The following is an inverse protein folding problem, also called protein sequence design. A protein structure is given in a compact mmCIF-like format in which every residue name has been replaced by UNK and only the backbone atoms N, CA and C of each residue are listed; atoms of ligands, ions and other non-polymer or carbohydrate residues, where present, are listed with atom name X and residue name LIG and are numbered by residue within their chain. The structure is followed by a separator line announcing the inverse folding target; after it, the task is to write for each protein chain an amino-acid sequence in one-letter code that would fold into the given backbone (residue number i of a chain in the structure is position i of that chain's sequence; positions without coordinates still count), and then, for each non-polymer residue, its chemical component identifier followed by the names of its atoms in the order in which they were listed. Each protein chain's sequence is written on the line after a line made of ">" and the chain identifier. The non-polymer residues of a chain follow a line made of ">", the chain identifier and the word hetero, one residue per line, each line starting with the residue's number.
data_IF_273041050277
#
_entry.id   IF_273041050277
#
_cell.length_a   1.000
_cell.length_b   1.000
_cell.length_c   1.000
_cell.angle_alpha   90.00
_cell.angle_beta   90.00
_cell.angle_gamma   90.00
#
_symmetry.space_group_name_H-M   'P 1'
#
loop_
_entity.id
_entity.type
_entity.pdbx_description
1 polymer ?
#
# COMPACT_ATOMS: atom_id res chain seq x y z
N UNK A 1 85.38 -11.87 54.92
CA UNK A 1 85.58 -10.51 54.68
C UNK A 1 84.38 -10.38 53.96
N UNK A 2 84.38 -10.99 52.51
CA UNK A 2 84.00 -10.69 50.96
C UNK A 2 82.13 -11.03 51.57
N UNK A 3 81.73 -11.56 52.58
CA UNK A 3 80.60 -11.33 52.80
C UNK A 3 79.42 -10.36 52.67
N UNK A 4 80.40 -9.36 52.93
CA UNK A 4 79.54 -8.22 53.26
C UNK A 4 78.85 -8.10 51.88
N UNK A 5 79.32 -8.31 50.85
CA UNK A 5 78.81 -7.46 49.72
C UNK A 5 77.88 -7.98 49.13
N UNK A 6 77.05 -9.85 49.61
CA UNK A 6 75.75 -9.87 48.65
C UNK A 6 75.02 -9.50 49.46
N UNK A 7 74.81 -9.47 50.98
CA UNK A 7 73.72 -8.52 50.99
C UNK A 7 73.39 -7.27 50.61
N UNK A 8 74.01 -6.43 50.34
CA UNK A 8 73.55 -5.25 50.25
C UNK A 8 72.89 -5.26 48.79
N UNK A 9 73.38 -5.51 48.01
CA UNK A 9 72.80 -6.02 46.49
C UNK A 9 71.14 -6.37 46.71
N UNK A 10 71.06 -6.94 47.54
CA UNK A 10 70.02 -8.24 47.15
C UNK A 10 68.85 -7.33 47.41
N UNK A 11 68.59 -6.42 47.87
CA UNK A 11 67.53 -5.62 48.42
C UNK A 11 67.63 -4.01 47.29
N UNK A 12 68.44 -3.61 47.16
CA UNK A 12 68.49 -2.61 46.00
C UNK A 12 68.20 -3.08 44.71
N UNK A 13 68.27 -4.59 45.19
CA UNK A 13 67.29 -4.86 43.09
C UNK A 13 66.02 -5.34 43.06
N UNK A 14 65.80 -5.41 44.46
CA UNK A 14 64.43 -5.86 44.16
C UNK A 14 63.78 -4.81 43.49
N UNK A 15 62.59 -5.30 42.37
CA UNK A 15 62.06 -4.56 41.42
C UNK A 15 61.22 -3.90 42.54
N UNK A 16 60.81 -2.37 41.94
CA UNK A 16 59.32 -1.63 42.09
C UNK A 16 58.15 -2.58 41.90
N UNK A 17 56.96 -2.72 42.28
CA UNK A 17 56.29 -3.48 42.07
C UNK A 17 55.49 -2.88 40.97
N UNK A 18 55.03 -2.84 39.39
CA UNK A 18 54.86 -2.95 38.55
C UNK A 18 53.11 -2.07 38.52
N UNK A 19 52.94 -0.90 38.83
CA UNK A 19 51.60 -0.45 38.83
C UNK A 19 50.34 -1.10 37.98
N UNK A 20 49.34 -1.69 38.33
CA UNK A 20 48.82 -2.60 37.39
C UNK A 20 47.94 -1.38 35.93
N UNK A 21 47.88 -2.29 35.04
CA UNK A 21 47.44 -1.70 33.97
C UNK A 21 46.14 -0.80 34.47
N UNK A 22 46.09 0.31 33.84
CA UNK A 22 44.93 0.93 33.44
C UNK A 22 43.82 0.19 33.14
N UNK A 23 42.65 -0.06 33.13
CA UNK A 23 41.62 -0.95 33.16
C UNK A 23 41.54 -0.33 31.65
N UNK A 24 40.68 -1.24 30.96
CA UNK A 24 40.63 -1.12 29.62
C UNK A 24 39.56 -0.25 29.59
N UNK A 25 39.78 1.10 28.30
CA UNK A 25 38.55 1.72 28.12
C UNK A 25 36.99 1.36 27.93
N UNK A 26 35.71 2.05 28.31
CA UNK A 26 34.97 1.21 28.21
C UNK A 26 34.30 0.93 27.21
N UNK A 27 33.88 -0.31 26.45
CA UNK A 27 33.22 -0.25 25.20
C UNK A 27 32.72 0.61 25.24
N UNK A 28 32.35 0.84 23.53
CA UNK A 28 31.71 1.99 23.07
C UNK A 28 30.69 1.77 22.98
N UNK A 29 29.67 2.94 23.01
CA UNK A 29 28.04 2.51 22.88
C UNK A 29 27.84 2.08 21.94
N UNK A 30 26.61 1.05 22.34
CA UNK A 30 25.87 0.69 21.12
C UNK A 30 25.43 1.67 20.02
N UNK A 31 25.59 1.46 18.63
CA UNK A 31 25.18 2.49 17.96
C UNK A 31 23.74 2.86 17.99
N UNK A 32 23.25 4.00 17.30
CA UNK A 32 22.05 4.41 17.74
C UNK A 32 21.48 3.29 16.99
N UNK A 33 19.65 2.92 17.27
CA UNK A 33 19.01 2.37 16.48
C UNK A 33 19.05 2.81 15.38
N UNK A 34 18.50 1.97 14.02
CA UNK A 34 18.56 2.24 12.80
C UNK A 34 16.59 3.29 12.78
N UNK A 35 16.86 4.31 12.03
CA UNK A 35 15.78 4.99 12.02
C UNK A 35 14.46 4.07 11.81
N UNK A 36 13.33 4.10 12.31
CA UNK A 36 12.05 3.58 12.09
C UNK A 36 12.23 3.54 10.25
N UNK A 37 11.36 2.37 9.77
CA UNK A 37 11.43 2.88 8.27
C UNK A 37 10.25 4.25 8.19
N UNK A 38 10.65 4.72 6.85
CA UNK A 38 9.43 5.53 6.80
C UNK A 38 8.14 4.84 6.68
N UNK A 39 7.04 5.41 7.10
CA UNK A 39 5.60 5.11 6.81
C UNK A 39 4.90 4.41 5.84
N UNK A 40 4.89 3.53 5.51
CA UNK A 40 4.25 2.56 4.49
C UNK A 40 3.24 3.62 4.20
N UNK A 41 3.19 3.84 2.91
CA UNK A 41 1.98 4.75 2.04
C UNK A 41 0.85 3.81 2.14
N UNK A 42 -0.25 3.61 3.46
CA UNK A 42 -1.42 3.00 3.36
C UNK A 42 -1.81 3.26 1.75
N UNK A 43 -1.90 2.17 0.88
CA UNK A 43 -2.66 1.83 -0.19
C UNK A 43 -4.14 2.18 0.01
N UNK A 44 -4.33 3.29 -1.16
CA UNK A 44 -6.02 3.58 -0.49
C UNK A 44 -6.64 2.16 -1.30
N UNK A 45 -7.84 1.47 -0.53
CA UNK A 45 -8.53 0.45 -0.88
C UNK A 45 -9.95 1.63 -1.39
N UNK A 46 -10.76 1.17 -2.51
CA UNK A 46 -11.84 1.76 -2.60
C UNK A 46 -13.18 0.26 -2.99
N UNK A 47 -13.56 0.35 -2.41
CA UNK A 47 -14.97 -0.43 -3.19
C UNK A 47 -15.99 -0.27 -4.19
N UNK A 48 -15.28 -1.50 -5.67
CA UNK A 48 -16.00 -1.20 -6.49
C UNK A 48 -17.46 -1.25 -6.34
N UNK A 49 -18.27 -1.50 -7.36
CA UNK A 49 -20.00 -1.27 -7.68
C UNK A 49 -19.90 -2.25 -8.68
N UNK A 50 -21.50 -3.03 -8.58
CA UNK A 50 -22.01 -4.13 -9.60
C UNK A 50 -23.06 -3.62 -10.36
N UNK A 51 -23.41 -4.03 -11.18
CA UNK A 51 -24.58 -3.56 -12.43
C UNK A 51 -25.67 -4.49 -12.80
N UNK A 52 -26.37 -4.46 -13.20
CA UNK A 52 -27.81 -5.34 -13.54
C UNK A 52 -27.60 -5.60 -14.74
N UNK A 53 -28.13 -6.86 -15.23
CA UNK A 53 -27.72 -7.39 -16.51
C UNK A 53 -28.35 -6.34 -17.55
N UNK A 54 -27.14 -5.83 -18.47
CA UNK A 54 -27.15 -5.05 -19.93
C UNK A 54 -27.40 -3.72 -19.15
N UNK A 55 -27.34 -3.11 -17.98
CA UNK A 55 -27.71 -2.06 -17.46
C UNK A 55 -26.42 -1.18 -17.06
N UNK A 56 -26.51 -0.07 -17.40
CA UNK A 56 -25.37 1.14 -16.63
C UNK A 56 -25.55 1.95 -15.39
N UNK A 57 -26.64 1.87 -14.97
CA UNK A 57 -27.67 2.86 -13.86
C UNK A 57 -27.09 2.17 -12.41
N UNK A 58 -26.55 3.09 -11.81
CA UNK A 58 -25.97 2.84 -10.83
C UNK A 58 -27.23 2.09 -9.65
N UNK A 59 -27.03 0.91 -9.29
CA UNK A 59 -28.17 0.69 -8.00
C UNK A 59 -28.04 1.08 -6.93
N UNK A 60 -29.75 1.48 -6.29
CA UNK A 60 -29.55 2.07 -5.24
C UNK A 60 -28.66 1.90 -3.83
N UNK A 61 -28.17 0.30 -3.74
CA UNK A 61 -27.40 -0.34 -2.52
C UNK A 61 -26.21 0.10 -2.99
N UNK A 62 -25.47 0.33 -4.18
CA UNK A 62 -24.16 0.60 -4.60
C UNK A 62 -24.13 2.00 -4.51
N UNK A 63 -25.48 2.95 -4.53
CA UNK A 63 -24.62 4.89 -4.31
C UNK A 63 -24.00 4.63 -2.96
N UNK A 64 -24.34 4.04 -1.94
CA UNK A 64 -23.94 4.41 -0.67
C UNK A 64 -22.15 3.67 -0.78
N UNK A 65 -21.82 2.89 -1.49
CA UNK A 65 -20.48 2.51 -1.30
C UNK A 65 -19.65 3.60 -2.38
N UNK A 66 -20.14 4.07 -3.56
CA UNK A 66 -20.17 5.71 -4.41
C UNK A 66 -19.71 6.63 -3.01
N UNK A 67 -20.44 6.58 -2.22
CA UNK A 67 -20.33 7.93 -1.15
C UNK A 67 -19.48 7.53 -0.78
N UNK A 68 -18.77 6.91 -0.31
CA UNK A 68 -18.13 6.21 0.76
C UNK A 68 -16.64 6.51 0.12
N UNK A 69 -16.69 6.25 -1.19
CA UNK A 69 -15.32 6.46 -2.48
C UNK A 69 -15.38 8.04 -2.46
N UNK A 70 -16.28 8.64 -2.07
CA UNK A 70 -16.11 9.65 -2.79
C UNK A 70 -15.97 10.81 -1.34
N UNK A 71 -16.47 9.69 -0.01
CA UNK A 71 -15.28 11.03 1.05
C UNK A 71 -13.88 10.49 1.02
N UNK A 72 -13.54 9.16 0.57
CA UNK A 72 -12.62 8.75 0.63
C UNK A 72 -11.64 9.66 -0.22
N UNK A 73 -11.70 9.94 -1.65
CA UNK A 73 -11.26 10.71 -2.46
C UNK A 73 -11.24 12.11 -1.75
N UNK A 74 -12.32 12.82 -1.28
CA UNK A 74 -12.14 13.84 -0.51
C UNK A 74 -10.78 14.26 -0.09
N UNK A 75 -10.67 13.26 0.97
CA UNK A 75 -9.65 13.40 1.97
C UNK A 75 -8.15 13.31 1.50
N UNK A 76 -8.34 12.79 0.07
CA UNK A 76 -6.87 12.76 -1.25
C UNK A 76 -6.77 13.29 -2.56
N UNK A 77 -6.95 14.71 -2.52
CA UNK A 77 -7.40 15.25 -3.17
C UNK A 77 -6.17 14.84 -4.74
N UNK A 78 -5.15 14.47 -4.13
CA UNK A 78 -3.59 14.03 -5.40
C UNK A 78 -3.54 12.92 -6.23
N UNK A 79 -4.47 11.90 -5.15
CA UNK A 79 -4.75 10.97 -5.88
C UNK A 79 -5.53 10.83 -6.77
N UNK A 80 -5.26 10.32 -8.41
CA UNK A 80 -6.06 10.12 -9.78
C UNK A 80 -6.87 8.39 -9.41
N UNK A 81 -7.78 7.60 -10.02
CA UNK A 81 -8.01 6.96 -9.94
C UNK A 81 -8.87 6.41 -10.99
N UNK A 82 -8.06 5.04 -11.60
CA UNK A 82 -8.70 4.46 -12.57
C UNK A 82 -9.88 3.52 -12.48
N UNK A 83 -11.12 4.08 -12.98
CA UNK A 83 -12.71 4.04 -13.23
C UNK A 83 -12.76 2.41 -13.53
N UNK A 84 -12.61 1.48 -13.51
CA UNK A 84 -12.11 0.22 -14.73
C UNK A 84 -14.03 -0.39 -14.55
N UNK A 85 -14.63 -0.36 -15.75
CA UNK A 85 -15.76 -1.20 -16.36
C UNK A 85 -15.50 -2.41 -17.27
N UNK A 86 -16.01 -2.90 -16.40
CA UNK A 86 -16.10 -4.36 -16.87
C UNK A 86 -17.67 -5.56 -16.57
N UNK A 87 -17.50 -6.77 -17.90
CA UNK A 87 -18.98 -7.30 -18.39
C UNK A 87 -19.03 -8.44 -18.46
N UNK A 88 -19.76 -9.28 -18.04
CA UNK A 88 -19.82 -10.65 -18.44
C UNK A 88 -19.49 -11.09 -19.25
N UNK A 89 -19.89 -12.43 -19.88
CA UNK A 89 -19.17 -13.13 -20.93
C UNK A 89 -20.53 -12.72 -22.14
N UNK A 90 -21.73 -12.58 -21.87
CA UNK A 90 -22.77 -12.66 -22.86
C UNK A 90 -22.73 -11.13 -23.53
N UNK A 91 -23.00 -11.81 -24.76
CA UNK A 91 -23.02 -10.98 -25.91
C UNK A 91 -21.87 -10.50 -26.80
N UNK A 92 -21.34 -9.88 -28.04
CA UNK A 92 -20.48 -9.80 -28.29
C UNK A 92 -19.38 -8.27 -27.70
N UNK A 93 -18.04 -8.64 -28.20
CA UNK A 93 -17.24 -8.05 -27.66
C UNK A 93 -17.10 -6.57 -27.99
N UNK A 94 -17.50 -6.45 -29.01
CA UNK A 94 -17.93 -4.56 -28.97
C UNK A 94 -19.27 -3.78 -28.34
N UNK A 95 -20.42 -5.14 -28.12
CA UNK A 95 -21.34 -4.04 -27.22
C UNK A 95 -20.94 -4.34 -25.70
N UNK A 96 -20.33 -5.19 -24.79
CA UNK A 96 -19.78 -5.39 -24.24
C UNK A 96 -18.58 -4.15 -23.73
N UNK A 97 -18.14 -4.08 -24.72
CA UNK A 97 -17.12 -2.65 -24.81
C UNK A 97 -17.92 -1.20 -24.36
N UNK A 98 -18.94 -0.97 -24.97
CA UNK A 98 -19.37 -0.39 -25.27
C UNK A 98 -20.34 0.56 -23.43
N UNK A 99 -20.51 -0.83 -23.66
CA UNK A 99 -21.43 -1.09 -21.85
C UNK A 99 -20.55 -0.60 -20.76
N UNK A 100 -19.49 -1.43 -20.64
CA UNK A 100 -18.41 -1.21 -19.94
C UNK A 100 -17.72 0.19 -19.89
N UNK A 101 -17.86 1.09 -21.04
CA UNK A 101 -17.16 2.01 -20.71
C UNK A 101 -18.28 3.09 -20.41
N UNK A 102 -19.92 2.91 -20.76
CA UNK A 102 -21.08 3.58 -19.88
C UNK A 102 -21.41 3.01 -19.09
N UNK A 103 -20.55 2.06 -18.03
CA UNK A 103 -21.04 1.76 -16.30
C UNK A 103 -19.98 2.36 -15.86
N UNK A 104 -18.41 2.82 -16.48
CA UNK A 104 -17.46 3.64 -16.00
C UNK A 104 -18.29 5.03 -16.29
N UNK A 105 -18.99 5.13 -17.07
CA UNK A 105 -18.50 7.10 -17.29
C UNK A 105 -20.06 7.34 -15.95
N UNK A 106 -21.06 6.11 -15.87
CA UNK A 106 -22.00 6.55 -15.30
C UNK A 106 -21.17 6.60 -13.65
N UNK A 107 -20.67 6.12 -13.06
CA UNK A 107 -19.92 6.07 -11.74
C UNK A 107 -19.05 7.77 -12.02
N UNK A 108 -18.11 7.54 -13.08
CA UNK A 108 -17.40 9.08 -12.93
C UNK A 108 -18.62 9.78 -13.00
N UNK A 109 -19.61 10.36 -13.43
CA UNK A 109 -20.76 11.14 -13.43
C UNK A 109 -21.27 11.00 -11.65
N UNK A 110 -21.36 9.98 -11.21
CA UNK A 110 -21.69 10.08 -9.90
C UNK A 110 -21.02 10.53 -8.93
N UNK A 111 -19.53 10.34 -8.75
CA UNK A 111 -18.23 10.86 -8.06
C UNK A 111 -18.72 12.58 -8.50
N UNK A 112 -18.56 12.71 -9.82
CA UNK A 112 -18.19 14.33 -9.95
C UNK A 112 -19.37 15.27 -9.61
N UNK A 113 -20.80 14.60 -9.11
CA UNK A 113 -21.80 15.22 -8.95
C UNK A 113 -21.81 15.39 -7.10
N UNK A 114 -20.83 13.93 -6.96
CA UNK A 114 -20.25 14.29 -5.00
C UNK A 114 -19.25 15.37 -4.79
N UNK A 115 -18.99 15.95 -5.61
CA UNK A 115 -18.29 16.88 -5.64
C UNK A 115 -16.57 16.31 -5.96
N UNK A 116 -16.21 15.53 -6.66
CA UNK A 116 -14.92 14.72 -7.05
C UNK A 116 -14.52 15.26 -8.51
N UNK A 117 -13.46 16.25 -8.36
CA UNK A 117 -12.95 16.75 -9.52
C UNK A 117 -12.68 15.66 -10.61
N UNK A 118 -12.91 15.96 -11.96
CA UNK A 118 -13.37 15.11 -13.45
C UNK A 118 -11.61 14.61 -13.67
N UNK A 119 -11.01 15.50 -13.24
CA UNK A 119 -9.06 15.28 -13.14
C UNK A 119 -8.56 14.13 -12.39
N UNK A 120 -9.59 13.86 -11.26
CA UNK A 120 -8.91 13.15 -10.57
C UNK A 120 -9.60 11.73 -11.32
N UNK A 121 -10.15 11.90 -11.92
CA UNK A 121 -11.42 10.42 -12.63
C UNK A 121 -10.69 9.80 -13.50
N UNK A 122 -10.37 8.46 -14.29
CA UNK A 122 -9.80 8.06 -15.49
C UNK A 122 -10.90 6.77 -15.99
N UNK A 123 -11.79 7.08 -16.40
CA UNK A 123 -12.69 6.07 -16.79
C UNK A 123 -11.70 4.89 -18.10
N UNK A 124 -12.32 3.86 -17.92
CA UNK A 124 -11.87 2.49 -18.84
C UNK A 124 -12.94 1.68 -18.87
N UNK A 125 -13.26 1.64 -20.36
CA UNK A 125 -14.33 0.36 -20.49
C UNK A 125 -13.26 -1.08 -21.12
N UNK A 126 -13.41 -1.63 -20.10
CA UNK A 126 -12.21 -3.13 -20.93
C UNK A 126 -13.54 -4.56 -20.72
N UNK A 127 -14.65 -4.34 -20.94
CA UNK A 127 -15.72 -4.88 -21.86
C UNK A 127 -15.82 -6.31 -20.86
N UNK A 128 -15.82 -7.32 -22.14
CA UNK A 128 -16.03 -8.75 -20.99
C UNK A 128 -14.46 -9.20 -20.97
N UNK A 129 -13.82 -9.05 -20.01
CA UNK A 129 -12.32 -9.21 -19.91
C UNK A 129 -12.14 -9.38 -18.51
N UNK A 130 -10.95 -9.89 -18.12
CA UNK A 130 -10.42 -9.85 -16.41
C UNK A 130 -11.72 -10.36 -15.65
N UNK A 131 -12.35 -11.30 -16.28
CA UNK A 131 -13.23 -12.18 -14.94
C UNK A 131 -13.04 -12.30 -13.38
N UNK A 132 -13.72 -12.51 -12.53
CA UNK A 132 -13.18 -12.56 -11.29
C UNK A 132 -14.25 -13.63 -10.92
N UNK A 133 -15.01 -14.37 -11.64
CA UNK A 133 -15.93 -15.19 -11.30
C UNK A 133 -16.34 -15.66 -12.63
N UNK A 134 -16.96 -17.06 -12.60
CA UNK A 134 -17.83 -17.70 -13.35
C UNK A 134 -18.66 -17.35 -14.16
N UNK A 135 -18.54 -17.41 -15.33
CA UNK A 135 -19.77 -16.91 -16.06
C UNK A 135 -20.78 -17.80 -16.61
N UNK A 136 -20.63 -18.96 -15.99
CA UNK A 136 -21.41 -20.11 -16.05
C UNK A 136 -22.87 -20.51 -14.99
N UNK A 137 -22.57 -19.39 -13.85
CA UNK A 137 -23.83 -19.34 -13.30
C UNK A 137 -24.00 -17.90 -12.94
N UNK A 138 -25.47 -17.44 -12.90
CA UNK A 138 -26.28 -16.47 -12.65
C UNK A 138 -25.43 -15.11 -11.81
N UNK A 139 -24.82 -16.06 -10.22
CA UNK A 139 -24.30 -15.34 -9.53
C UNK A 139 -22.83 -15.08 -9.88
N UNK A 140 -22.21 -15.62 -10.67
CA UNK A 140 -20.65 -15.49 -11.20
C UNK A 140 -20.58 -14.36 -12.44
N UNK A 141 -21.90 -14.57 -13.06
CA UNK A 141 -22.00 -13.20 -13.70
C UNK A 141 -22.24 -11.80 -13.56
N UNK A 142 -23.18 -11.77 -12.52
CA UNK A 142 -23.56 -10.49 -11.97
C UNK A 142 -22.04 -10.23 -11.26
N UNK A 143 -20.97 -10.92 -10.52
CA UNK A 143 -19.99 -10.15 -10.00
C UNK A 143 -19.02 -10.25 -11.13
N UNK A 144 -18.94 -10.44 -12.23
CA UNK A 144 -18.45 -9.83 -13.56
C UNK A 144 -18.55 -8.85 -14.22
N UNK A 145 -20.00 -8.31 -13.77
CA UNK A 145 -20.58 -6.73 -13.95
C UNK A 145 -20.35 -5.79 -13.31
N UNK A 146 -19.38 -5.19 -13.44
CA UNK A 146 -18.66 -4.54 -11.97
C UNK A 146 -17.91 -3.20 -12.73
N UNK A 147 -17.32 -2.08 -12.05
CA UNK A 147 -16.61 -1.03 -11.96
C UNK A 147 -15.65 -0.83 -11.02
N UNK A 148 -14.29 -1.10 -11.25
CA UNK A 148 -13.63 -1.39 -10.07
C UNK A 148 -12.95 0.32 -9.93
N UNK A 149 -12.75 0.43 -8.74
CA UNK A 149 -12.01 1.79 -8.18
C UNK A 149 -10.80 1.41 -7.59
N UNK A 150 -9.76 2.02 -8.77
CA UNK A 150 -8.00 1.66 -8.68
C UNK A 150 -7.49 2.97 -8.59
N UNK A 151 -6.63 3.41 -7.07
CA UNK A 151 -5.99 3.96 -7.06
C UNK A 151 -4.59 4.02 -7.75
N UNK A 152 -4.47 5.04 -8.74
CA UNK A 152 -2.67 5.46 -8.76
C UNK A 152 -1.88 5.74 -7.93
N UNK A 153 -1.19 4.53 -7.39
CA UNK A 153 -0.20 5.15 -6.62
C UNK A 153 1.21 5.14 -6.59
#
# INVERSE_FOLDING_TARGET
>A
MGALIGGVNGYLLAPKPVPPPPPPPPPPPPPPPPPPPPPVKQKLVLRGVHFDFNKSKIRRGDAAVLDEAASTLKANPNVTINVNGYCDAIGSEEYNLKLSDRRSDAVVAYLVKAGIPSNQLIPHGYGKTDFVATNKTAEGRAQNRRVELVPNQ
#
